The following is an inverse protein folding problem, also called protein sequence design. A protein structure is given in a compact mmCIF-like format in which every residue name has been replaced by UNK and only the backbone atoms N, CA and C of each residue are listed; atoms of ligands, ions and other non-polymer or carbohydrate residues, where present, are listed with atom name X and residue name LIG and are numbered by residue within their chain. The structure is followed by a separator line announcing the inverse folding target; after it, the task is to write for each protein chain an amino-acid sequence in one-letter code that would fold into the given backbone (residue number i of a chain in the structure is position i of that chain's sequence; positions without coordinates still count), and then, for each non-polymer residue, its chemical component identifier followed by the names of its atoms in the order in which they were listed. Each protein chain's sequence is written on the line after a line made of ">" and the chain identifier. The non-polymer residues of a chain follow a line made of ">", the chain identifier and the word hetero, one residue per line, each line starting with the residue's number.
data_IF_594266464505
#
_entry.id   IF_594266464505
#
_cell.length_a   1.000
_cell.length_b   1.000
_cell.length_c   1.000
_cell.angle_alpha   90.00
_cell.angle_beta   90.00
_cell.angle_gamma   90.00
#
_symmetry.space_group_name_H-M   'P 1'
#
loop_
_entity.id
_entity.type
_entity.pdbx_description
1 polymer ?
#
# COMPACT_ATOMS: atom_id res chain seq x y z
N UNK A 1 8.39 18.37 10.31
CA UNK A 1 8.39 16.78 10.69
C UNK A 1 9.24 16.10 9.96
N UNK A 2 9.51 14.78 10.14
CA UNK A 2 9.74 13.84 8.93
C UNK A 2 8.71 13.42 8.63
N UNK A 3 8.73 13.22 7.62
CA UNK A 3 7.62 12.98 6.60
C UNK A 3 7.11 11.53 6.99
N UNK A 4 7.78 10.25 7.15
CA UNK A 4 7.71 9.09 7.88
C UNK A 4 6.80 9.31 9.53
N UNK A 5 6.44 10.74 10.13
CA UNK A 5 5.72 10.96 11.21
C UNK A 5 4.21 11.24 11.25
N UNK A 6 3.90 11.49 9.89
CA UNK A 6 2.49 11.79 9.84
C UNK A 6 1.56 10.28 9.56
N UNK A 7 0.50 10.90 10.34
CA UNK A 7 -0.20 9.44 10.72
C UNK A 7 -1.44 8.89 9.62
N UNK A 8 -1.30 10.04 7.88
CA UNK A 8 -2.33 10.07 7.34
C UNK A 8 -3.25 10.78 7.93
N UNK A 9 -3.62 11.38 8.55
CA UNK A 9 -4.59 12.23 9.15
C UNK A 9 -4.90 13.22 8.72
N UNK A 10 -5.94 13.88 7.91
CA UNK A 10 -6.61 14.68 6.68
C UNK A 10 -7.10 15.88 7.70
N UNK A 11 -7.05 17.66 7.40
CA UNK A 11 -7.82 18.08 8.69
C UNK A 11 -9.22 17.92 7.87
N UNK A 12 -9.96 18.20 9.08
CA UNK A 12 -11.38 18.02 8.79
C UNK A 12 -11.93 18.58 7.31
N UNK A 13 -11.78 19.87 7.16
CA UNK A 13 -12.43 20.31 5.97
C UNK A 13 -11.83 19.27 5.12
N UNK A 14 -11.36 18.85 4.58
CA UNK A 14 -10.50 17.95 3.48
C UNK A 14 -10.99 16.61 3.46
N UNK A 15 -11.66 16.40 5.05
CA UNK A 15 -12.66 14.65 5.03
C UNK A 15 -13.79 15.54 4.76
N UNK A 16 -14.36 16.81 4.90
CA UNK A 16 -15.55 17.25 4.87
C UNK A 16 -16.05 16.94 3.05
N UNK A 17 -14.63 17.56 2.34
CA UNK A 17 -14.82 17.62 0.70
C UNK A 17 -15.13 16.20 0.38
N UNK A 18 -13.60 15.13 0.40
CA UNK A 18 -13.78 13.76 0.25
C UNK A 18 -15.04 13.46 0.46
N UNK A 19 -15.89 13.36 1.70
CA UNK A 19 -17.12 12.49 2.11
C UNK A 19 -18.04 13.42 0.93
N UNK A 20 -18.63 14.40 1.20
CA UNK A 20 -19.34 15.41 0.25
C UNK A 20 -19.33 14.72 -1.47
N UNK A 21 -17.98 14.57 -1.70
CA UNK A 21 -17.77 14.27 -3.52
C UNK A 21 -18.21 12.56 -3.30
N UNK A 22 -17.97 11.56 -2.37
CA UNK A 22 -18.66 10.22 -2.31
C UNK A 22 -19.72 10.02 -2.14
N UNK A 23 -20.57 11.10 -1.79
CA UNK A 23 -22.29 11.05 -1.38
C UNK A 23 -22.18 11.45 -3.06
N UNK A 24 -21.99 12.33 -3.43
CA UNK A 24 -22.98 13.29 -4.48
C UNK A 24 -21.89 12.32 -5.73
N UNK A 25 -21.25 11.47 -5.76
CA UNK A 25 -20.03 10.73 -7.11
C UNK A 25 -21.14 9.07 -6.90
N UNK A 26 -22.04 8.42 -5.58
CA UNK A 26 -22.25 7.18 -5.11
C UNK A 26 -20.88 6.60 -4.79
N UNK A 27 -19.80 6.97 -4.46
CA UNK A 27 -18.71 6.27 -4.54
C UNK A 27 -18.77 5.60 -3.31
N UNK A 28 -18.81 4.18 -3.28
CA UNK A 28 -18.88 3.02 -1.99
C UNK A 28 -17.31 3.04 -1.03
N UNK A 29 -17.70 2.69 0.15
CA UNK A 29 -17.03 2.46 0.67
C UNK A 29 -15.41 1.48 0.04
N UNK A 30 -15.81 0.94 0.01
CA UNK A 30 -14.39 -0.23 -1.36
C UNK A 30 -13.63 0.72 -1.86
N UNK A 31 -14.19 1.14 -2.98
CA UNK A 31 -13.76 2.11 -3.48
C UNK A 31 -13.49 3.62 -3.63
N UNK A 32 -13.73 4.34 -2.12
CA UNK A 32 -13.10 5.39 -1.48
C UNK A 32 -11.61 4.57 -0.58
N UNK A 33 -11.81 3.17 -0.63
CA UNK A 33 -10.33 2.57 0.40
C UNK A 33 -9.85 2.05 -0.83
N UNK A 34 -10.20 1.60 -2.16
CA UNK A 34 -9.30 1.88 -3.11
C UNK A 34 -8.04 3.09 -3.28
N UNK A 35 -8.72 4.19 -3.48
CA UNK A 35 -8.61 5.70 -4.15
C UNK A 35 -7.53 5.93 -2.87
N UNK A 36 -7.48 5.51 -1.48
CA UNK A 36 -6.97 5.76 -0.53
C UNK A 36 -5.53 4.98 -0.51
N UNK A 37 -5.75 3.74 -0.80
CA UNK A 37 -4.17 2.53 -1.25
C UNK A 37 -3.69 3.46 -2.06
N UNK A 38 -4.42 3.51 -3.11
CA UNK A 38 -3.49 4.25 -4.66
C UNK A 38 -2.83 5.30 -4.58
N UNK A 39 -3.77 6.48 -3.86
CA UNK A 39 -3.39 8.10 -3.31
C UNK A 39 -2.10 7.57 -2.46
N UNK A 40 -1.93 6.88 -1.83
CA UNK A 40 -0.69 7.13 -0.56
C UNK A 40 0.32 6.35 -0.74
N UNK A 41 0.25 4.98 -1.71
CA UNK A 41 0.92 4.26 -1.96
C UNK A 41 1.70 4.90 -2.91
N UNK A 42 1.37 5.64 -3.88
CA UNK A 42 2.16 6.32 -4.93
C UNK A 42 2.43 7.68 -4.12
N UNK A 43 2.05 8.06 -2.85
CA UNK A 43 3.04 9.20 -2.54
C UNK A 43 3.72 9.11 -1.70
N UNK A 44 3.82 7.78 -1.12
CA UNK A 44 5.17 6.71 -0.25
C UNK A 44 6.13 6.54 -1.14
N UNK A 45 6.42 6.21 -2.59
CA UNK A 45 7.19 6.44 -3.53
C UNK A 45 8.08 7.35 -3.45
N UNK A 46 7.13 8.65 -3.90
CA UNK A 46 7.50 9.61 -4.20
C UNK A 46 8.50 10.86 -2.56
N UNK A 47 7.49 10.65 -1.36
CA UNK A 47 7.75 10.89 -0.47
C UNK A 47 7.31 10.04 0.44
N UNK A 48 8.70 9.43 1.27
CA UNK A 48 8.21 7.89 2.30
C UNK A 48 7.31 8.55 3.19
N UNK A 49 5.98 8.06 3.76
CA UNK A 49 5.37 8.00 4.60
C UNK A 49 5.80 6.79 5.58
N UNK A 50 5.03 6.56 6.49
CA UNK A 50 5.43 5.47 7.31
C UNK A 50 4.71 4.41 6.66
N UNK A 51 5.35 3.22 6.93
CA UNK A 51 4.53 1.71 6.44
C UNK A 51 3.65 1.14 7.44
N UNK A 52 3.40 1.25 8.75
CA UNK A 52 2.49 1.58 9.70
C UNK A 52 1.05 2.21 8.79
N UNK A 53 1.07 3.47 8.13
CA UNK A 53 0.06 3.98 7.45
C UNK A 53 -0.27 3.44 5.55
N UNK A 54 0.40 2.37 5.68
CA UNK A 54 -0.26 1.33 4.21
C UNK A 54 -0.13 0.22 5.10
N UNK A 55 0.05 0.05 6.00
CA UNK A 55 -0.59 -1.31 6.17
C UNK A 55 -2.06 -1.31 6.52
N UNK A 56 -2.18 -0.18 7.41
CA UNK A 56 -3.41 -0.04 8.07
C UNK A 56 -4.45 0.68 6.44
N UNK A 57 -3.93 0.82 5.24
CA UNK A 57 -4.69 1.25 4.21
C UNK A 57 -5.10 -0.58 3.48
N UNK A 58 -4.19 -1.09 3.61
CA UNK A 58 -4.01 -2.29 3.05
C UNK A 58 -4.97 -3.36 4.51
N UNK A 59 -5.44 -2.96 5.31
CA UNK A 59 -6.11 -3.74 5.88
C UNK A 59 -7.17 -3.42 5.99
N UNK A 60 -7.49 -2.04 5.90
CA UNK A 60 -9.30 -1.25 5.82
C UNK A 60 -9.64 -1.85 4.14
N UNK A 61 -8.68 -1.82 3.10
CA UNK A 61 -9.55 -2.37 2.31
C UNK A 61 -9.54 -3.44 1.91
N UNK A 62 -8.82 -4.66 2.47
CA UNK A 62 -9.11 -5.92 2.42
C UNK A 62 -10.32 -6.36 3.09
N UNK A 63 -10.39 -5.29 4.41
CA UNK A 63 -12.11 -5.56 5.21
C UNK A 63 -13.16 -5.06 4.72
N UNK A 64 -13.17 -4.08 3.26
CA UNK A 64 -13.95 -3.47 2.84
C UNK A 64 -14.36 -4.02 1.79
N UNK A 65 -13.52 -5.13 1.22
CA UNK A 65 -13.50 -5.30 -0.09
C UNK A 65 -14.66 -7.12 0.06
N UNK A 66 -15.60 -6.83 -0.84
CA UNK A 66 -16.17 -8.03 -1.16
C UNK A 66 -16.12 -8.30 -2.84
N UNK A 67 -16.58 -9.65 -2.85
CA UNK A 67 -15.80 -9.78 -4.92
C UNK A 67 -17.41 -9.57 -5.52
N UNK A 68 -17.08 -8.46 -6.34
CA UNK A 68 -18.00 -7.86 -7.21
C UNK A 68 -17.84 -6.27 -7.30
N UNK A 69 -17.54 -6.20 -5.82
CA UNK A 69 -17.86 -4.22 -5.50
C UNK A 69 -16.60 -3.69 -6.88
N UNK A 70 -15.63 -3.90 -7.18
CA UNK A 70 -14.87 -3.16 -8.23
C UNK A 70 -15.57 -3.55 -9.43
N UNK A 71 -15.68 -3.21 -10.61
CA UNK A 71 -15.45 -3.09 -12.02
C UNK A 71 -14.03 -3.44 -12.22
N UNK A 72 -14.38 -4.11 -13.72
CA UNK A 72 -13.13 -4.55 -14.09
C UNK A 72 -11.67 -3.66 -14.31
N UNK A 73 -12.13 -2.29 -14.54
CA UNK A 73 -11.19 -1.25 -14.58
C UNK A 73 -10.61 -1.09 -13.36
N UNK A 74 -11.21 -0.71 -12.24
CA UNK A 74 -11.10 -0.52 -11.11
C UNK A 74 -9.91 -1.96 -10.75
N UNK A 75 -10.20 -3.12 -10.50
CA UNK A 75 -9.57 -4.22 -9.92
C UNK A 75 -8.13 -4.46 -11.19
N UNK A 76 -8.14 -3.47 -12.49
CA UNK A 76 -6.97 -3.25 -13.61
C UNK A 76 -6.15 -2.23 -12.97
N UNK A 77 -6.58 -1.02 -12.30
CA UNK A 77 -6.11 -0.30 -12.06
C UNK A 77 -5.36 -0.17 -10.72
N UNK A 78 -6.22 -0.71 -9.49
CA UNK A 78 -5.73 -1.64 -8.07
C UNK A 78 -4.43 -2.28 -8.34
N UNK A 79 -4.45 -3.38 -9.17
CA UNK A 79 -3.17 -4.15 -9.61
C UNK A 79 -2.23 -3.58 -10.04
N UNK A 80 -2.23 -2.35 -10.85
CA UNK A 80 -1.36 -1.69 -11.39
C UNK A 80 -0.42 -1.05 -9.79
N UNK A 81 -1.38 -0.31 -9.25
CA UNK A 81 -0.75 0.50 -7.80
C UNK A 81 -0.30 -0.41 -6.79
N UNK A 82 -0.69 -2.07 -6.79
CA UNK A 82 0.14 -3.08 -5.79
C UNK A 82 1.15 -3.53 -6.29
N UNK A 83 1.12 -3.35 -7.88
CA UNK A 83 2.49 -4.02 -8.23
C UNK A 83 3.86 -3.03 -8.37
N UNK A 84 3.15 -1.62 -8.51
CA UNK A 84 4.40 -0.15 -8.50
C UNK A 84 5.11 -0.46 -7.12
N UNK A 85 4.13 -0.61 -5.96
CA UNK A 85 4.10 -0.46 -4.60
C UNK A 85 5.49 -1.77 -4.50
N UNK A 86 4.83 -2.98 -4.90
CA UNK A 86 6.34 -4.24 -4.59
C UNK A 86 7.23 -3.65 -5.42
N UNK A 87 7.55 -3.18 -6.60
CA UNK A 87 8.81 -2.98 -7.47
C UNK A 87 9.55 -1.60 -6.55
N UNK A 88 8.78 -0.76 -6.46
CA UNK A 88 9.42 0.26 -5.42
C UNK A 88 9.87 -0.51 -3.94
N UNK A 89 9.25 -1.59 -3.12
CA UNK A 89 9.80 -2.13 -2.39
C UNK A 89 11.52 -3.35 -2.82
N UNK A 90 10.95 -3.55 -3.81
CA UNK A 90 12.27 -4.78 -4.39
C UNK A 90 13.37 -4.03 -4.82
N UNK A 91 12.82 -2.37 -5.17
CA UNK A 91 14.37 -1.23 -5.55
C UNK A 91 14.93 -1.22 -4.18
N UNK A 92 14.58 -0.89 -3.18
CA UNK A 92 14.82 -0.68 -1.91
C UNK A 92 15.49 -1.73 -1.32
N UNK A 93 15.11 -3.31 -1.54
CA UNK A 93 15.94 -4.80 -1.11
C UNK A 93 17.01 -5.34 -1.90
N UNK A 94 17.01 -4.36 -3.23
CA UNK A 94 18.26 -4.30 -3.87
C UNK A 94 19.22 -3.20 -3.66
N UNK A 95 18.80 -2.25 -2.59
CA UNK A 95 19.99 -1.48 -2.13
C UNK A 95 19.92 -1.82 -0.45
N UNK A 96 19.72 -2.51 0.12
CA UNK A 96 19.08 -3.15 1.48
C UNK A 96 20.61 -2.41 2.63
N UNK A 97 21.86 -3.01 2.05
CA UNK A 97 23.25 -2.55 3.39
C UNK A 97 22.86 -1.01 3.10
N UNK A 98 22.35 -0.08 1.98
CA UNK A 98 22.82 1.83 1.78
C UNK A 98 20.82 1.99 2.18
N UNK A 99 20.24 1.47 2.33
CA UNK A 99 18.87 2.12 2.93
C UNK A 99 18.17 2.06 4.01
N UNK A 100 19.16 0.53 4.67
CA UNK A 100 18.31 0.00 5.94
C UNK A 100 19.69 -0.63 6.62
N UNK A 101 20.85 0.34 6.90
CA UNK A 101 22.07 -0.61 7.50
C UNK A 101 21.74 -0.51 8.86
N UNK A 102 22.29 -2.19 9.30
CA UNK A 102 22.02 -2.80 10.48
C UNK A 102 22.57 -1.76 11.77
N UNK A 103 22.90 -0.77 11.73
CA UNK A 103 23.56 0.07 13.36
C UNK A 103 22.22 0.67 12.95
N UNK A 104 21.23 1.46 11.82
CA UNK A 104 20.51 2.40 12.27
C UNK A 104 19.04 1.45 12.94
N UNK A 105 18.68 1.29 14.20
CA UNK A 105 17.40 0.64 14.58
C UNK A 105 15.98 1.02 13.82
N UNK A 106 15.91 2.46 13.80
CA UNK A 106 14.33 3.22 12.98
C UNK A 106 14.79 2.87 11.44
N UNK A 107 16.02 2.29 10.64
CA UNK A 107 15.62 2.20 9.34
C UNK A 107 15.39 0.71 9.51
N UNK A 108 15.84 -0.31 9.90
CA UNK A 108 15.76 -2.01 10.28
C UNK A 108 14.20 -1.98 10.58
N UNK A 109 13.39 -0.97 11.80
CA UNK A 109 12.05 -1.11 11.94
C UNK A 109 11.08 -0.96 10.72
N UNK A 110 11.87 0.26 9.84
CA UNK A 110 11.06 0.58 8.58
C UNK A 110 11.03 -0.56 7.60
N UNK A 111 12.31 -1.24 7.31
CA UNK A 111 12.31 -2.78 6.79
C UNK A 111 11.42 -3.49 7.46
N UNK A 112 11.81 -3.66 8.47
CA UNK A 112 10.49 -5.29 9.28
C UNK A 112 9.01 -4.47 8.58
N UNK A 113 8.82 -3.78 9.02
CA UNK A 113 7.34 -3.02 8.74
C UNK A 113 7.13 -3.17 6.84
N UNK A 114 7.53 -2.68 6.29
CA UNK A 114 7.97 -2.72 4.66
C UNK A 114 7.55 -4.44 4.37
N UNK A 115 8.40 -5.26 4.91
CA UNK A 115 7.91 -6.89 4.72
C UNK A 115 6.80 -7.38 5.16
N UNK A 116 6.36 -6.69 6.30
CA UNK A 116 4.64 -7.21 6.75
C UNK A 116 4.17 -6.61 5.63
N UNK A 117 3.79 -5.54 5.19
CA UNK A 117 2.95 -4.94 4.41
C UNK A 117 3.21 -5.67 2.97
N UNK A 118 4.10 -6.52 2.65
CA UNK A 118 4.22 -6.98 1.23
C UNK A 118 3.43 -8.64 1.67
N UNK A 119 3.84 -8.92 2.63
CA UNK A 119 3.71 -10.29 3.28
C UNK A 119 1.96 -9.95 3.51
N UNK A 120 1.55 -9.32 4.01
CA UNK A 120 -0.04 -9.24 3.76
C UNK A 120 -0.78 -8.74 2.49
N UNK A 121 -0.14 -7.81 1.72
CA UNK A 121 -0.77 -8.02 0.19
C UNK A 121 -0.82 -8.98 -0.16
N UNK A 122 0.76 -9.86 -0.42
CA UNK A 122 0.37 -11.04 -0.74
C UNK A 122 -1.12 -11.77 -0.47
N UNK A 123 -1.11 -11.89 1.08
CA UNK A 123 -2.02 -13.21 1.35
C UNK A 123 -3.79 -12.66 1.44
N UNK A 124 -3.71 -11.12 1.22
CA UNK A 124 -5.01 -10.47 0.83
C UNK A 124 -5.70 -10.94 -0.16
N UNK A 125 -7.18 -11.26 -0.49
CA UNK A 125 -8.03 -11.45 -1.15
C UNK A 125 -8.38 -10.74 -2.42
N UNK A 126 -8.34 -9.47 -2.04
CA UNK A 126 -8.32 -8.38 -3.48
C UNK A 126 -7.53 -8.70 -4.11
N UNK A 127 -5.76 -8.68 -3.12
CA UNK A 127 -4.66 -9.05 -4.18
C UNK A 127 -5.01 -10.00 -5.19
N UNK A 128 -5.12 -11.80 -4.76
CA UNK A 128 -5.43 -12.66 -5.27
C UNK A 128 -6.16 -12.44 -6.25
N UNK A 129 -6.99 -11.41 -6.41
CA UNK A 129 -8.22 -11.13 -7.38
C UNK A 129 -7.99 -10.57 -8.52
N UNK A 130 -7.44 -9.57 -8.41
CA UNK A 130 -6.43 -8.28 -8.87
C UNK A 130 -5.16 -8.97 -9.76
N UNK A 131 -4.92 -9.65 -9.25
CA UNK A 131 -3.41 -10.52 -9.38
C UNK A 131 -2.79 -11.57 -9.14
N UNK A 132 -3.75 -12.43 -10.44
CA UNK A 132 -3.56 -13.90 -10.08
C UNK A 132 -2.74 -14.72 -10.33
N UNK A 133 -1.59 -14.45 -11.20
CA UNK A 133 -0.50 -15.01 -11.42
C UNK A 133 0.82 -14.47 -10.48
N UNK A 134 0.43 -13.90 -9.35
CA UNK A 134 1.69 -12.93 -8.86
C UNK A 134 1.98 -14.16 -7.74
N UNK A 135 2.22 -15.06 -7.87
CA UNK A 135 2.43 -16.31 -6.75
C UNK A 135 3.91 -17.07 -6.62
N UNK A 136 4.98 -15.72 -7.17
CA UNK A 136 6.63 -15.73 -6.66
C UNK A 136 7.13 -14.95 -5.99
N UNK A 137 5.73 -13.87 -5.48
CA UNK A 137 6.52 -12.68 -4.64
C UNK A 137 7.69 -13.11 -3.79
N UNK A 138 6.99 -14.07 -2.78
CA UNK A 138 7.64 -14.36 -1.61
C UNK A 138 9.10 -15.13 -2.38
N UNK A 139 9.38 -15.65 -3.21
CA UNK A 139 10.73 -16.46 -3.88
C UNK A 139 11.15 -15.31 -4.22
N UNK A 140 10.51 -14.31 -4.96
CA UNK A 140 11.60 -12.83 -5.75
C UNK A 140 12.39 -12.06 -4.70
N UNK A 141 10.92 -11.91 -3.02
CA UNK A 141 12.08 -11.07 -2.28
C UNK A 141 13.10 -11.71 -1.47
N UNK A 142 13.37 -12.78 -1.19
CA UNK A 142 14.28 -14.11 -0.73
C UNK A 142 15.21 -13.61 -1.67
N UNK A 143 15.45 -13.82 -3.17
CA UNK A 143 16.26 -13.69 -4.38
C UNK A 143 17.38 -12.24 -3.89
N UNK A 144 16.23 -11.32 -3.43
CA UNK A 144 16.60 -9.90 -3.28
C UNK A 144 17.58 -9.70 -1.93
N UNK A 145 17.34 -10.52 -0.91
CA UNK A 145 17.89 -10.25 0.23
C UNK A 145 19.09 -11.16 0.52
N UNK A 146 20.63 -10.77 0.11
CA UNK A 146 21.75 -11.57 0.56
C UNK A 146 22.68 -11.04 0.88
#
# INVERSE_FOLDING_TARGET
>A
EASYTWTGDLPQVAKTILHQHAIQGDITECQQAVCRWQAYSRKHTEHPLSYDLLYDLLIDLERLYEEGDLSREEEESLAQSFNYFIEYSKSLLRKIRDVYPPTNKAAFSRLEMMLKCLSSLHSAAIFKKCCPFHRELHSEILSLVK
#
